data_IF_386797369957
#
_entry.id   IF_386797369957
#
_cell.length_a   1.000
_cell.length_b   1.000
_cell.length_c   1.000
_cell.angle_alpha   90.00
_cell.angle_beta   90.00
_cell.angle_gamma   90.00
#
_symmetry.space_group_name_H-M   'P 1'
#
loop_
_entity.id
_entity.type
_entity.pdbx_description
1 polymer ?
#
# COMPACT_ATOMS: atom_id res chain seq x y z
N UNK A 1 11.99 -6.70 28.54
CA UNK A 1 12.71 -5.87 27.28
C UNK A 1 12.98 -6.94 26.20
N UNK A 2 11.95 -6.16 24.69
CA UNK A 2 12.85 -7.28 23.83
C UNK A 2 13.99 -6.78 23.11
N UNK A 3 14.73 -7.92 22.89
CA UNK A 3 16.04 -7.35 22.29
C UNK A 3 16.08 -6.62 21.42
N UNK A 4 17.07 -5.66 21.38
CA UNK A 4 16.86 -4.56 19.99
C UNK A 4 16.91 -5.14 18.66
N UNK A 5 17.05 -5.95 18.18
CA UNK A 5 17.19 -6.49 17.16
C UNK A 5 15.28 -6.76 16.60
N UNK A 6 14.98 -6.96 17.37
CA UNK A 6 13.47 -7.71 17.64
C UNK A 6 12.89 -6.26 17.55
N UNK A 7 12.92 -5.30 18.45
CA UNK A 7 11.70 -4.24 18.49
C UNK A 7 12.55 -3.76 17.60
N UNK A 8 13.53 -3.43 16.41
CA UNK A 8 13.59 -2.72 15.53
C UNK A 8 12.28 -3.66 14.14
N UNK A 9 12.41 -4.75 14.14
CA UNK A 9 11.51 -5.81 12.77
C UNK A 9 10.19 -5.30 13.41
N UNK A 10 9.64 -4.73 14.70
CA UNK A 10 8.59 -4.38 14.71
C UNK A 10 7.97 -2.85 14.58
N UNK A 11 9.34 -2.30 14.21
CA UNK A 11 8.99 -0.70 13.98
C UNK A 11 9.54 -0.39 12.32
N UNK A 12 10.09 -1.40 11.89
CA UNK A 12 10.71 -1.38 10.73
C UNK A 12 9.40 -1.95 9.58
N UNK A 13 9.14 -2.76 9.92
CA UNK A 13 8.23 -3.92 9.28
C UNK A 13 6.47 -2.67 9.06
N UNK A 14 6.20 -2.45 9.74
CA UNK A 14 4.87 -1.56 10.11
C UNK A 14 4.71 -0.22 8.70
N UNK A 15 6.26 0.40 9.39
CA UNK A 15 7.09 1.97 7.97
C UNK A 15 7.29 1.57 6.89
N UNK A 16 7.38 0.13 6.59
CA UNK A 16 7.43 -0.63 4.90
C UNK A 16 6.23 -0.72 4.43
N UNK A 17 5.52 -1.03 5.40
CA UNK A 17 4.14 -1.58 4.62
C UNK A 17 3.48 -0.29 4.60
N UNK A 18 3.77 1.14 5.48
CA UNK A 18 2.83 2.56 5.59
C UNK A 18 3.27 2.88 4.34
N UNK A 19 4.42 2.86 4.31
CA UNK A 19 5.12 3.46 2.64
C UNK A 19 5.32 2.76 1.47
N UNK A 20 4.79 1.54 1.24
CA UNK A 20 4.40 0.82 0.72
C UNK A 20 2.67 1.09 0.16
N UNK A 21 2.32 0.89 0.92
CA UNK A 21 0.44 1.26 1.27
C UNK A 21 0.29 2.53 0.47
N UNK A 22 0.78 3.47 1.31
CA UNK A 22 1.08 5.13 0.48
C UNK A 22 1.22 5.44 -0.55
N UNK A 23 2.24 4.19 -1.06
CA UNK A 23 2.91 4.55 -2.53
C UNK A 23 1.79 4.27 -3.67
N UNK A 24 1.12 2.82 -3.16
CA UNK A 24 0.34 2.10 -3.82
C UNK A 24 -1.61 3.19 -4.38
N UNK A 25 -1.26 4.00 -2.90
CA UNK A 25 -2.57 5.11 -2.25
C UNK A 25 -2.30 6.23 -3.71
N UNK A 26 -1.00 6.80 -3.56
CA UNK A 26 -0.58 7.73 -4.75
C UNK A 26 -0.58 7.47 -6.40
N UNK A 27 -0.40 6.41 -6.26
CA UNK A 27 -0.58 5.97 -7.85
C UNK A 27 -0.79 4.68 -8.62
N UNK A 28 -2.22 4.57 -7.99
CA UNK A 28 -2.63 3.58 -8.70
C UNK A 28 -2.86 2.85 -10.20
N UNK A 29 -2.95 4.43 -10.83
CA UNK A 29 -3.39 3.96 -12.41
C UNK A 29 -1.85 3.79 -13.08
N UNK A 30 -1.04 4.35 -12.70
CA UNK A 30 -0.05 3.69 -12.97
C UNK A 30 0.58 2.57 -12.98
N UNK A 31 0.08 1.54 -11.52
CA UNK A 31 0.72 0.16 -11.53
C UNK A 31 -0.41 -0.82 -12.41
N UNK A 32 -1.67 0.22 -12.71
CA UNK A 32 -2.45 -0.85 -13.58
C UNK A 32 -3.27 -0.78 -14.90
N UNK A 33 -2.40 0.27 -15.58
CA UNK A 33 -3.02 0.53 -16.52
C UNK A 33 -2.09 -0.82 -17.74
N UNK A 34 -2.88 -1.84 -18.15
CA UNK A 34 -2.21 -2.49 -19.43
C UNK A 34 -2.74 -2.37 -20.65
N UNK A 35 -1.70 -2.27 -21.27
CA UNK A 35 -2.37 -2.28 -22.78
C UNK A 35 -2.14 -4.16 -23.34
N UNK A 36 -3.78 -4.21 -23.67
CA UNK A 36 -4.39 -5.32 -24.43
C UNK A 36 -4.39 -5.09 -25.54
N UNK A 37 -3.34 -6.00 -26.20
CA UNK A 37 -3.90 -6.58 -28.01
C UNK A 37 -4.87 -7.41 -27.89
N UNK A 38 -6.32 -6.77 -29.15
CA UNK A 38 -7.53 -7.65 -29.03
C UNK A 38 -6.96 -8.76 -30.17
N UNK A 39 -7.80 -9.93 -30.42
CA UNK A 39 -7.70 -10.83 -31.52
C UNK A 39 -7.65 -10.01 -32.65
N UNK A 40 -8.59 -9.35 -32.83
CA UNK A 40 -8.70 -8.19 -34.31
C UNK A 40 -7.51 -7.37 -34.79
N UNK A 41 -6.08 -7.31 -33.85
CA UNK A 41 -4.69 -6.63 -34.30
C UNK A 41 -5.03 -5.10 -33.69
N UNK A 42 -6.49 -4.55 -32.76
CA UNK A 42 -6.29 -3.04 -32.36
C UNK A 42 -5.54 -3.37 -30.78
N UNK A 43 -5.45 -2.21 -30.46
CA UNK A 43 -4.63 -2.04 -28.86
C UNK A 43 -5.43 -1.13 -28.67
N UNK A 44 -6.25 -2.00 -27.47
CA UNK A 44 -6.80 -0.96 -26.66
C UNK A 44 -6.39 -0.64 -25.29
N UNK A 45 -6.15 0.18 -24.58
CA UNK A 45 -5.70 0.33 -23.50
C UNK A 45 -6.66 0.13 -22.27
N UNK A 46 -7.06 -0.77 -21.15
CA UNK A 46 -8.02 -0.91 -20.49
C UNK A 46 -7.29 -0.08 -19.10
N UNK A 47 -8.22 0.85 -18.86
CA UNK A 47 -8.02 1.97 -18.04
C UNK A 47 -8.99 1.43 -17.10
N UNK A 48 -8.56 1.34 -15.45
CA UNK A 48 -9.04 0.91 -14.60
C UNK A 48 -10.55 1.79 -14.37
N UNK A 49 -11.44 1.54 -13.93
CA UNK A 49 -12.33 2.79 -13.72
C UNK A 49 -12.25 3.57 -12.31
N UNK A 50 -12.56 4.94 -12.68
CA UNK A 50 -12.46 5.42 -11.31
C UNK A 50 -12.86 5.16 -9.86
N UNK A 51 -13.77 4.40 -10.17
CA UNK A 51 -14.72 4.18 -9.06
C UNK A 51 -13.17 3.15 -8.28
N UNK A 52 -13.01 1.99 -8.80
CA UNK A 52 -11.73 1.06 -8.81
C UNK A 52 -10.02 2.01 -8.10
N UNK A 53 -10.16 2.79 -8.88
CA UNK A 53 -8.76 3.63 -8.51
C UNK A 53 -9.35 4.31 -7.11
N UNK A 54 -10.17 5.01 -6.89
CA UNK A 54 -10.69 5.56 -5.54
C UNK A 54 -10.65 4.46 -4.36
N UNK A 55 -11.10 3.44 -4.90
CA UNK A 55 -11.36 2.34 -3.41
C UNK A 55 -9.93 1.76 -3.47
N UNK A 56 -9.01 1.92 -4.22
CA UNK A 56 -7.56 1.42 -4.09
C UNK A 56 -7.06 2.71 -3.16
N UNK A 57 -6.97 3.88 -3.28
CA UNK A 57 -6.58 5.28 -3.09
C UNK A 57 -6.89 4.99 -1.12
N UNK A 58 -8.42 4.52 -1.27
CA UNK A 58 -8.46 4.43 0.21
C UNK A 58 -8.39 3.47 0.80
N UNK A 59 -8.36 2.34 0.35
CA UNK A 59 -7.68 1.29 0.66
C UNK A 59 -6.07 1.23 1.35
N UNK A 60 -5.67 2.07 0.44
CA UNK A 60 -3.55 1.91 0.96
C UNK A 60 -3.70 2.92 2.17
N UNK A 61 -4.71 4.14 2.06
CA UNK A 61 -4.74 4.74 2.99
C UNK A 61 -5.04 4.54 4.72
N UNK A 62 -5.94 3.70 4.34
CA UNK A 62 -6.53 2.99 5.53
C UNK A 62 -5.56 1.92 6.21
N UNK A 63 -5.05 0.96 5.31
CA UNK A 63 -3.70 0.29 5.59
C UNK A 63 -2.39 1.20 5.97
N UNK A 64 -1.72 2.57 5.55
CA UNK A 64 -1.21 3.26 6.41
C UNK A 64 -1.24 3.40 7.55
N UNK A 65 -3.01 4.02 7.57
CA UNK A 65 -3.23 4.21 9.09
C UNK A 65 -3.10 3.13 10.24
N UNK A 66 -3.35 2.18 9.94
CA UNK A 66 -3.04 1.22 10.20
C UNK A 66 -1.86 0.67 10.86
N UNK A 67 -1.19 0.67 9.84
CA UNK A 67 0.25 0.43 10.12
C UNK A 67 1.07 1.64 10.65
N UNK A 68 0.97 2.42 10.88
CA UNK A 68 1.17 3.83 11.86
C UNK A 68 0.64 3.42 13.24
N UNK A 69 -0.63 3.27 13.69
CA UNK A 69 -1.47 2.46 14.56
C UNK A 69 -0.44 1.68 14.78
N UNK A 70 0.23 0.62 14.68
CA UNK A 70 0.93 -0.68 15.10
C UNK A 70 2.02 -0.23 15.39
N UNK A 71 2.88 0.87 15.00
CA UNK A 71 4.49 1.66 15.14
C UNK A 71 4.04 2.44 16.48
N UNK A 72 2.39 3.24 16.74
CA UNK A 72 2.46 3.85 17.95
C UNK A 72 2.03 2.80 19.26
N UNK A 73 1.24 1.69 18.82
CA UNK A 73 1.09 0.68 20.06
C UNK A 73 2.30 0.32 20.84
N UNK A 74 3.00 -0.33 19.60
CA UNK A 74 4.31 -0.51 20.18
C UNK A 74 5.55 0.05 20.92
N UNK A 75 5.06 1.52 21.04
CA UNK A 75 5.67 2.10 21.84
C UNK A 75 5.27 2.53 23.02
N UNK A 76 3.87 2.52 22.93
CA UNK A 76 2.45 2.61 24.13
C UNK A 76 3.00 1.45 25.37
N UNK A 77 2.89 -0.03 24.73
CA UNK A 77 2.40 -1.40 25.27
C UNK A 77 3.85 -2.07 25.20
N UNK A 78 4.75 -1.56 24.58
CA UNK A 78 5.89 -2.80 24.85
C UNK A 78 7.44 -1.75 25.25
N UNK A 79 7.59 -1.57 26.62
CA UNK A 79 9.09 -0.56 26.73
C UNK A 79 10.19 -1.58 26.44
#
# INVERSE_FOLDING_TARGET
MLPAPFRLFFVAVPLLVAGGALAMAAFPRKMMSWQTRSPDGSTGRIEPSDTRVLAMRVTGVVVAALALLMVVANFAFVP
#
